data_IF_959056930202
#
_entry.id   IF_959056930202
#
_cell.length_a   1.000
_cell.length_b   1.000
_cell.length_c   1.000
_cell.angle_alpha   90.00
_cell.angle_beta   90.00
_cell.angle_gamma   90.00
#
_symmetry.space_group_name_H-M   'P 1'
#
loop_
_entity.id
_entity.type
_entity.pdbx_description
1 polymer ?
#
# COMPACT_ATOMS: atom_id res chain seq x y z
N UNK A 1 10.42 10.02 22.43
CA UNK A 1 10.59 8.68 21.23
C UNK A 1 9.06 8.99 20.53
N UNK A 2 9.54 8.41 19.50
CA UNK A 2 8.51 7.84 18.56
C UNK A 2 8.28 6.63 18.74
N UNK A 3 6.07 6.69 19.23
CA UNK A 3 5.67 5.72 19.07
C UNK A 3 6.15 3.96 17.81
N UNK A 4 6.34 3.18 18.79
CA UNK A 4 6.09 1.96 17.37
C UNK A 4 5.30 2.12 16.19
N UNK A 5 3.95 2.25 16.95
CA UNK A 5 3.15 2.50 15.88
C UNK A 5 3.31 3.35 14.78
N UNK A 6 3.91 4.50 14.82
CA UNK A 6 4.40 5.99 13.98
C UNK A 6 5.07 5.07 12.36
N UNK A 7 6.22 3.85 13.07
CA UNK A 7 7.12 3.67 12.07
C UNK A 7 6.83 2.36 11.39
N UNK A 8 5.41 1.58 11.81
CA UNK A 8 4.84 0.48 11.47
C UNK A 8 4.29 1.35 10.31
N UNK A 9 3.57 2.13 10.69
CA UNK A 9 2.36 2.95 9.34
C UNK A 9 3.44 3.35 8.76
N UNK A 10 4.50 3.71 8.67
CA UNK A 10 5.71 4.65 7.90
C UNK A 10 6.17 3.27 7.09
N UNK A 11 6.65 2.38 7.32
CA UNK A 11 6.73 0.99 6.45
C UNK A 11 5.54 0.27 5.66
N UNK A 12 4.58 0.21 6.16
CA UNK A 12 3.35 -0.12 5.82
C UNK A 12 2.66 0.92 4.24
N UNK A 13 2.88 2.21 4.60
CA UNK A 13 2.46 3.26 3.37
C UNK A 13 3.54 2.71 2.59
N UNK A 14 5.03 2.73 2.99
CA UNK A 14 5.92 2.56 1.76
C UNK A 14 5.92 1.47 0.74
N UNK A 15 5.69 0.22 1.33
CA UNK A 15 5.29 -1.03 1.15
C UNK A 15 4.27 -0.95 0.14
N UNK A 16 2.72 -0.32 0.87
CA UNK A 16 1.81 -0.47 0.04
C UNK A 16 1.88 0.31 -1.56
N UNK A 17 2.53 1.57 -1.29
CA UNK A 17 2.63 2.13 -2.52
C UNK A 17 3.58 1.39 -3.63
N UNK A 18 4.77 1.13 -2.67
CA UNK A 18 5.40 0.00 -3.99
C UNK A 18 4.05 -1.05 -4.96
N UNK A 19 3.58 -1.31 -4.30
CA UNK A 19 2.25 -2.83 -4.26
C UNK A 19 1.53 -2.18 -5.47
N UNK A 20 1.23 -0.35 -5.30
CA UNK A 20 0.41 0.07 -5.92
C UNK A 20 0.86 0.65 -7.19
N UNK A 21 2.38 0.76 -7.30
CA UNK A 21 2.57 1.20 -8.36
C UNK A 21 3.21 0.25 -9.39
N UNK A 22 3.62 -0.98 -8.78
CA UNK A 22 3.54 -2.28 -9.84
C UNK A 22 2.66 -2.73 -10.05
N UNK A 23 1.12 -2.63 -9.38
CA UNK A 23 -0.22 -2.75 -10.01
C UNK A 23 -0.39 -1.89 -11.08
N UNK A 24 -0.30 -0.61 -10.86
CA UNK A 24 -0.20 0.57 -12.09
C UNK A 24 0.47 0.40 -13.58
N UNK A 25 2.21 0.11 -13.18
CA UNK A 25 2.76 -0.88 -13.99
C UNK A 25 2.72 -1.96 -15.19
N UNK A 26 1.73 -3.01 -14.00
CA UNK A 26 0.76 -3.97 -14.46
C UNK A 26 -0.29 -3.67 -15.57
N UNK A 27 -0.82 -2.92 -15.04
CA UNK A 27 -2.36 -2.21 -16.05
C UNK A 27 -1.65 -1.45 -17.02
N UNK A 28 -0.35 -0.51 -17.35
CA UNK A 28 0.13 -0.21 -18.64
C UNK A 28 0.56 -0.98 -19.31
N UNK A 29 1.17 -1.76 -19.17
CA UNK A 29 2.39 -2.72 -19.71
C UNK A 29 1.94 -4.37 -19.12
N UNK A 30 0.89 -4.95 -20.02
CA UNK A 30 0.51 -6.14 -19.62
C UNK A 30 1.38 -7.43 -19.78
N UNK A 31 1.68 -8.17 -18.76
CA UNK A 31 2.87 -9.37 -19.00
C UNK A 31 2.38 -10.28 -19.90
N UNK A 32 3.05 -10.68 -20.13
CA UNK A 32 3.03 -11.90 -21.26
C UNK A 32 2.26 -13.41 -21.07
N UNK A 33 2.51 -13.35 -19.16
CA UNK A 33 1.94 -14.16 -18.54
C UNK A 33 0.68 -13.57 -18.15
N UNK A 34 -0.20 -14.59 -18.49
CA UNK A 34 -1.75 -14.08 -17.85
C UNK A 34 -1.69 -15.12 -16.91
N UNK A 35 -1.86 -14.37 -15.32
CA UNK A 35 -2.28 -15.51 -13.77
C UNK A 35 -3.79 -15.52 -14.36
N UNK A 36 -3.98 -16.28 -13.31
CA UNK A 36 -5.69 -17.48 -13.33
C UNK A 36 -6.52 -15.99 -12.63
N UNK A 37 -5.61 -14.84 -11.76
CA UNK A 37 -6.81 -14.20 -11.11
C UNK A 37 -5.97 -12.68 -11.80
N UNK A 38 -5.37 -12.46 -13.04
CA UNK A 38 -5.22 -11.30 -13.77
C UNK A 38 -6.29 -10.37 -13.70
N UNK A 39 -7.33 -10.83 -14.16
CA UNK A 39 -8.84 -9.79 -13.77
C UNK A 39 -9.37 -9.50 -12.74
N UNK A 40 -8.79 -9.42 -11.58
CA UNK A 40 -9.20 -8.94 -10.24
C UNK A 40 -7.90 -8.06 -9.78
N UNK A 41 -6.78 -7.77 -10.13
CA UNK A 41 -6.08 -6.90 -10.35
C UNK A 41 -5.68 -6.75 -9.04
N UNK A 42 -5.63 -8.07 -7.87
CA UNK A 42 -5.20 -8.00 -7.18
C UNK A 42 -4.16 -7.32 -6.49
N UNK A 43 -2.69 -6.84 -7.10
CA UNK A 43 -1.59 -5.98 -6.74
C UNK A 43 -2.55 -4.49 -6.57
N UNK A 44 -2.94 -3.83 -7.05
CA UNK A 44 -3.61 -2.67 -6.90
C UNK A 44 -4.68 -2.65 -5.88
N UNK A 45 -5.40 -3.38 -5.58
CA UNK A 45 -6.82 -3.50 -4.22
C UNK A 45 -5.77 -3.59 -2.74
N UNK A 46 -5.07 -4.70 -2.85
CA UNK A 46 -3.90 -4.99 -1.83
C UNK A 46 -3.05 -3.83 -1.59
N UNK A 47 -2.51 -2.92 -2.43
CA UNK A 47 -1.76 -2.06 -2.05
C UNK A 47 -2.57 -0.43 -2.03
N UNK A 48 -3.54 -0.44 -2.34
CA UNK A 48 -4.59 0.55 -1.90
C UNK A 48 -5.05 0.47 -0.56
N UNK A 49 -5.55 -0.78 0.14
CA UNK A 49 -5.62 -1.14 1.26
C UNK A 49 -4.43 -0.85 2.31
N UNK A 50 -3.65 -1.44 2.18
CA UNK A 50 -2.50 -0.97 2.52
C UNK A 50 -1.74 0.35 2.85
N UNK A 51 -1.48 1.19 1.45
CA UNK A 51 -1.63 2.80 1.64
C UNK A 51 -2.58 3.19 2.93
N UNK A 52 -4.13 3.24 2.66
CA UNK A 52 -5.19 3.28 3.03
C UNK A 52 -4.96 2.91 4.89
N UNK A 53 -4.82 1.90 5.21
CA UNK A 53 -4.13 1.75 6.54
C UNK A 53 -3.09 2.30 7.42
N UNK A 54 -1.40 2.37 6.46
CA UNK A 54 -0.81 2.79 6.58
C UNK A 54 -0.77 4.16 6.67
N UNK A 55 -1.52 5.26 6.08
CA UNK A 55 -1.58 6.42 6.73
C UNK A 55 -2.76 6.81 7.38
N UNK A 56 -3.93 5.80 7.75
CA UNK A 56 -4.71 5.99 9.27
C UNK A 56 -3.88 5.84 10.09
N UNK A 57 -3.09 4.62 10.18
CA UNK A 57 -1.98 4.46 11.30
C UNK A 57 -0.95 5.62 12.06
N UNK A 58 -0.62 6.51 10.35
CA UNK A 58 0.00 7.80 10.60
C UNK A 58 -0.36 8.97 11.36
N UNK A 59 -1.72 9.00 10.28
CA UNK A 59 -2.71 10.33 10.86
C UNK A 59 -3.00 9.79 12.46
N UNK A 60 -3.71 9.04 12.83
CA UNK A 60 -4.06 8.85 13.88
C UNK A 60 -2.89 9.08 14.92
N UNK A 61 -1.45 8.92 14.66
CA UNK A 61 -0.21 8.83 15.68
C UNK A 61 -0.01 10.09 15.53
N UNK A 62 -0.12 11.10 14.11
CA UNK A 62 0.01 12.22 14.50
C UNK A 62 -0.65 13.18 15.48
N UNK A 63 -2.16 12.71 15.28
CA UNK A 63 -3.26 13.78 16.12
C UNK A 63 -3.02 13.32 17.76
N UNK A 64 -2.52 12.13 18.28
CA UNK A 64 -2.44 11.77 19.57
C UNK A 64 -1.32 12.46 20.07
N UNK A 65 -0.38 13.58 18.86
CA UNK A 65 0.74 14.15 19.51
C UNK A 65 0.32 15.40 19.51
N UNK A 66 -0.75 16.16 19.42
CA UNK A 66 -1.26 17.18 19.40
C UNK A 66 -2.09 17.89 20.88
#
# INVERSE_FOLDING_TARGET
MKPIWYFVGLILVVMGLIVLLAGFMLYFNPPAKITVLASTHPNFWWGGIMVAFGGLFILKNKKVRQ
#
